data_IF_763889112966
#
_entry.id   IF_763889112966
#
_cell.length_a   1.000
_cell.length_b   1.000
_cell.length_c   1.000
_cell.angle_alpha   90.00
_cell.angle_beta   90.00
_cell.angle_gamma   90.00
#
_symmetry.space_group_name_H-M   'P 1'
#
loop_
_entity.id
_entity.type
_entity.pdbx_description
1 polymer ?
#
# COMPACT_ATOMS: atom_id res chain seq x y z
N UNK A 1 1.25 -35.51 -8.29
CA UNK A 1 0.54 -35.06 -7.33
C UNK A 1 -0.65 -34.03 -7.59
N UNK A 2 -2.24 -33.92 -7.46
CA UNK A 2 -2.79 -33.10 -8.47
C UNK A 2 -2.85 -32.37 -7.03
N UNK A 3 -2.28 -30.82 -7.55
CA UNK A 3 -2.56 -29.66 -6.90
C UNK A 3 -4.36 -29.76 -6.68
N UNK A 4 -4.45 -28.98 -5.48
CA UNK A 4 -6.07 -28.74 -5.45
C UNK A 4 -5.83 -27.41 -5.52
N UNK A 5 -6.86 -26.62 -6.35
CA UNK A 5 -6.22 -25.34 -6.58
C UNK A 5 -7.10 -25.02 -5.55
N UNK A 6 -6.37 -24.17 -4.70
CA UNK A 6 -6.30 -23.30 -3.47
C UNK A 6 -7.47 -22.47 -3.17
N UNK A 7 -8.77 -22.60 -3.02
CA UNK A 7 -9.69 -21.51 -3.44
C UNK A 7 -10.05 -20.72 -1.90
N UNK A 8 -9.28 -21.16 -1.58
CA UNK A 8 -9.67 -19.99 -0.18
C UNK A 8 -8.95 -18.59 -0.41
N UNK A 9 -8.40 -17.91 -1.35
CA UNK A 9 -8.26 -16.83 -1.59
C UNK A 9 -9.27 -16.07 -2.56
N UNK A 10 -9.98 -16.82 -3.22
CA UNK A 10 -10.88 -16.42 -4.09
C UNK A 10 -11.82 -15.51 -3.22
N UNK A 11 -12.56 -15.68 -2.43
CA UNK A 11 -13.45 -14.62 -1.63
C UNK A 11 -13.03 -13.24 -1.32
N UNK A 12 -12.00 -13.00 -0.93
CA UNK A 12 -11.22 -12.04 -0.68
C UNK A 12 -10.50 -11.15 -2.16
N UNK A 13 -9.84 -11.94 -2.45
CA UNK A 13 -10.28 -11.01 -4.21
C UNK A 13 -11.10 -10.92 -4.97
N UNK A 14 -12.09 -11.28 -4.28
CA UNK A 14 -13.78 -10.67 -5.13
C UNK A 14 -14.11 -9.65 -4.43
N UNK A 15 -14.09 -9.59 -2.62
CA UNK A 15 -13.93 -8.67 -2.46
C UNK A 15 -13.23 -7.04 -2.56
N UNK A 16 -11.83 -7.71 -2.94
CA UNK A 16 -10.64 -6.72 -3.45
C UNK A 16 -11.47 -5.70 -4.61
N UNK A 17 -11.82 -7.18 -5.74
CA UNK A 17 -12.64 -6.19 -7.21
C UNK A 17 -13.44 -5.59 -7.03
N UNK A 18 -14.39 -5.64 -6.01
CA UNK A 18 -15.67 -5.18 -5.61
C UNK A 18 -15.14 -3.48 -5.14
N UNK A 19 -14.26 -4.04 -4.70
CA UNK A 19 -13.62 -2.61 -3.58
C UNK A 19 -12.80 -1.56 -4.81
N UNK A 20 -12.03 -1.94 -5.57
CA UNK A 20 -11.81 -1.37 -6.65
C UNK A 20 -12.88 -0.79 -7.69
N UNK A 21 -13.80 -1.31 -7.94
CA UNK A 21 -14.92 -0.53 -8.90
C UNK A 21 -15.21 -0.25 -8.03
N UNK A 22 -15.76 -0.01 -6.97
CA UNK A 22 -16.47 1.17 -5.68
C UNK A 22 -16.00 2.39 -5.84
N UNK A 23 -14.63 2.38 -6.09
CA UNK A 23 -13.51 3.24 -5.87
C UNK A 23 -13.49 3.86 -6.92
N UNK A 24 -13.40 3.14 -7.84
CA UNK A 24 -13.17 3.82 -9.62
C UNK A 24 -14.54 4.92 -9.64
N UNK A 25 -15.81 3.85 -9.59
CA UNK A 25 -17.13 4.85 -9.69
C UNK A 25 -17.13 6.11 -8.60
N UNK A 26 -16.37 5.46 -7.50
CA UNK A 26 -16.27 6.85 -6.66
C UNK A 26 -15.61 8.34 -6.85
N UNK A 27 -14.69 7.97 -7.81
CA UNK A 27 -13.31 8.62 -8.65
C UNK A 27 -13.87 9.25 -9.74
N UNK A 28 -14.88 8.68 -10.23
CA UNK A 28 -15.70 9.33 -11.52
C UNK A 28 -16.95 10.52 -10.64
N UNK A 29 -17.34 10.04 -9.95
CA UNK A 29 -18.35 11.08 -9.17
C UNK A 29 -17.52 12.21 -8.73
N UNK A 30 -15.87 11.84 -8.35
CA UNK A 30 -15.28 13.24 -7.87
C UNK A 30 -14.85 13.87 -9.19
N UNK A 31 -14.82 13.58 -10.25
CA UNK A 31 -14.43 14.24 -11.21
C UNK A 31 -15.67 15.09 -12.10
N UNK A 32 -17.15 14.67 -11.46
CA UNK A 32 -17.98 15.60 -11.77
C UNK A 32 -18.97 15.05 -12.84
N UNK A 33 -18.50 13.24 -12.95
CA UNK A 33 -20.14 12.45 -13.78
C UNK A 33 -21.19 12.04 -12.90
N UNK A 34 -21.92 12.32 -13.93
CA UNK A 34 -23.72 12.05 -13.75
C UNK A 34 -23.75 11.09 -13.38
N UNK A 35 -23.22 10.42 -11.98
CA UNK A 35 -23.17 8.67 -11.96
C UNK A 35 -24.35 8.21 -10.37
N UNK A 36 -25.56 7.65 -10.54
CA UNK A 36 -26.12 7.12 -9.84
C UNK A 36 -25.20 7.10 -8.12
N UNK A 37 -25.36 7.87 -7.09
CA UNK A 37 -25.22 7.62 -5.87
C UNK A 37 -25.55 6.89 -4.91
N UNK A 38 -25.00 5.54 -4.57
CA UNK A 38 -25.14 4.35 -3.84
C UNK A 38 -25.47 5.07 -2.72
N UNK A 39 -25.02 6.04 -2.03
CA UNK A 39 -24.57 6.75 -1.05
C UNK A 39 -24.52 8.27 -1.03
N UNK A 40 -24.67 9.19 -0.26
CA UNK A 40 -24.18 10.39 -0.08
C UNK A 40 -23.02 11.05 -0.23
N UNK A 41 -22.61 10.10 0.64
CA UNK A 41 -20.80 10.25 1.10
C UNK A 41 -19.54 9.16 0.37
N UNK A 42 -20.38 8.48 -0.99
CA UNK A 42 -19.55 7.82 -2.01
C UNK A 42 -18.38 8.73 -2.43
N UNK A 43 -18.43 9.38 -2.74
CA UNK A 43 -17.75 10.31 -3.61
C UNK A 43 -16.29 10.87 -2.80
N UNK A 44 -16.36 10.73 -1.45
CA UNK A 44 -15.53 11.44 -0.33
C UNK A 44 -14.49 10.01 -0.29
N UNK A 45 -15.32 8.60 -0.35
CA UNK A 45 -14.93 7.51 -0.14
C UNK A 45 -14.14 6.74 -0.97
N UNK A 46 -13.64 7.83 -2.08
CA UNK A 46 -12.42 6.94 -3.13
C UNK A 46 -11.16 7.29 -2.60
N UNK A 47 -10.93 7.63 -1.77
CA UNK A 47 -9.33 7.57 -1.26
C UNK A 47 -9.66 6.29 -0.52
N UNK A 48 -10.38 6.13 0.87
CA UNK A 48 -10.15 5.01 1.74
C UNK A 48 -10.39 3.44 1.48
N UNK A 49 -11.50 3.98 0.24
CA UNK A 49 -11.65 2.25 -0.51
C UNK A 49 -10.48 2.09 -1.39
N UNK A 50 -10.35 2.84 -2.36
CA UNK A 50 -8.88 2.44 -3.14
C UNK A 50 -7.96 2.27 -2.31
N UNK A 51 -7.42 2.85 -1.01
CA UNK A 51 -6.21 2.06 -0.98
C UNK A 51 -6.40 1.55 0.49
N UNK A 52 -7.06 1.54 1.17
CA UNK A 52 -7.67 0.57 2.64
C UNK A 52 -8.69 -0.62 2.05
N UNK A 53 -9.71 -0.41 1.31
CA UNK A 53 -10.47 -1.42 1.25
C UNK A 53 -9.59 -2.54 -0.53
N UNK A 54 -9.46 -1.79 -1.31
CA UNK A 54 -8.77 -2.46 -2.51
C UNK A 54 -7.22 -3.18 -2.17
N UNK A 55 -6.09 -2.06 -2.26
CA UNK A 55 -5.00 -2.06 -1.93
C UNK A 55 -4.65 -2.78 -0.81
N UNK A 56 -5.23 -2.43 0.36
CA UNK A 56 -5.10 -3.33 1.57
C UNK A 56 -5.52 -4.56 1.62
N UNK A 57 -6.86 -4.88 0.96
CA UNK A 57 -7.23 -5.95 0.63
C UNK A 57 -5.99 -6.95 0.26
N UNK A 58 -5.34 -6.39 -0.79
CA UNK A 58 -4.92 -7.33 -2.25
C UNK A 58 -3.33 -7.75 -1.20
N UNK A 59 -2.83 -6.71 -0.67
CA UNK A 59 -1.40 -6.39 -0.61
C UNK A 59 -1.57 -7.42 0.89
N UNK A 60 -2.29 -7.34 1.67
CA UNK A 60 -2.71 -8.27 3.11
C UNK A 60 -2.92 -9.66 2.99
N UNK A 61 -3.76 -9.90 1.62
CA UNK A 61 -3.92 -11.43 1.44
C UNK A 61 -2.70 -11.85 0.50
N UNK A 62 -1.75 -11.13 -0.36
CA UNK A 62 -0.67 -11.63 -0.69
C UNK A 62 0.28 -12.59 0.17
N UNK A 63 0.21 -11.35 1.03
CA UNK A 63 1.30 -11.63 2.45
C UNK A 63 0.92 -13.25 3.38
N UNK A 64 -0.61 -13.13 3.55
CA UNK A 64 -1.28 -14.08 4.03
C UNK A 64 -1.05 -15.69 3.32
N UNK A 65 -0.87 -15.71 2.22
CA UNK A 65 -1.03 -16.41 1.06
C UNK A 65 0.52 -16.89 0.98
N UNK A 66 1.47 -16.17 0.94
CA UNK A 66 3.15 -16.63 1.03
C UNK A 66 3.25 -16.96 2.38
N UNK A 67 2.84 -16.86 3.90
CA UNK A 67 3.50 -16.72 4.44
C UNK A 67 2.45 -18.08 4.91
N UNK A 68 1.23 -18.46 4.66
CA UNK A 68 0.18 -19.80 4.91
C UNK A 68 0.13 -19.87 6.62
N UNK A 69 -0.01 -18.92 6.93
CA UNK A 69 -0.63 -18.85 8.45
C UNK A 69 -2.22 -18.44 8.36
N UNK A 70 -2.80 -18.57 9.55
CA UNK A 70 -4.23 -18.75 9.41
C UNK A 70 -4.64 -17.48 9.85
N UNK A 71 -4.39 -17.11 10.72
CA UNK A 71 -4.47 -15.42 11.39
C UNK A 71 -4.17 -14.05 10.65
N UNK A 72 -3.11 -14.59 9.69
CA UNK A 72 -2.81 -13.35 8.59
C UNK A 72 -4.00 -13.51 7.12
N UNK A 73 -4.74 -13.87 7.35
CA UNK A 73 -6.10 -13.86 6.40
C UNK A 73 -7.41 -13.20 7.12
N UNK A 74 -7.03 -12.60 8.47
CA UNK A 74 -7.85 -11.44 9.60
C UNK A 74 -7.54 -10.20 8.70
N UNK A 75 -6.75 -9.64 8.35
CA UNK A 75 -6.51 -8.52 8.55
C UNK A 75 -7.12 -8.27 6.12
N UNK A 76 -6.52 -8.78 5.52
CA UNK A 76 -7.55 -9.17 4.77
C UNK A 76 -9.17 -9.39 4.43
N UNK A 77 -9.87 -9.86 5.50
CA UNK A 77 -11.05 -10.23 5.47
C UNK A 77 -11.58 -8.77 6.44
N UNK A 78 -11.38 -7.91 7.24
CA UNK A 78 -11.58 -6.78 7.84
C UNK A 78 -10.86 -5.51 6.91
N UNK A 79 -10.06 -5.98 5.87
CA UNK A 79 -9.92 -4.51 4.74
C UNK A 79 -11.50 -4.67 4.04
N UNK A 80 -11.66 -5.82 3.54
CA UNK A 80 -12.61 -6.04 2.12
C UNK A 80 -14.19 -6.18 2.99
N UNK A 81 -13.67 -6.21 4.40
CA UNK A 81 -15.58 -6.05 4.60
C UNK A 81 -15.76 -4.33 5.37
N UNK A 82 -14.49 -3.70 5.67
CA UNK A 82 -14.49 -2.70 6.39
C UNK A 82 -14.91 -1.50 4.87
N UNK A 83 -14.48 -1.82 3.84
CA UNK A 83 -14.98 -0.52 2.66
C UNK A 83 -16.34 -0.86 2.37
N UNK A 84 -17.20 -2.16 2.65
CA UNK A 84 -18.59 -2.35 2.51
C UNK A 84 -18.96 -1.67 3.51
N UNK A 85 -18.57 -2.18 4.93
CA UNK A 85 -19.64 -1.25 6.11
C UNK A 85 -19.43 -0.04 5.89
N UNK A 86 -18.57 1.09 5.65
CA UNK A 86 -18.12 2.36 5.13
C UNK A 86 -18.80 2.71 4.02
N UNK A 87 -19.55 1.95 2.81
CA UNK A 87 -20.27 2.77 2.03
C UNK A 87 -21.52 2.38 2.19
N UNK A 88 -21.97 1.21 3.10
CA UNK A 88 -23.51 0.72 3.59
C UNK A 88 -24.20 2.03 4.91
N UNK A 89 -23.19 1.78 5.92
CA UNK A 89 -23.60 2.63 6.56
C UNK A 89 -22.62 3.63 6.99
N UNK A 90 -22.35 5.16 6.03
CA UNK A 90 -21.70 6.19 6.44
C UNK A 90 -21.37 7.05 7.13
N UNK A 91 -22.44 7.00 8.10
CA UNK A 91 -22.73 8.00 9.83
C UNK A 91 -22.25 6.87 10.69
N UNK A 92 -21.70 5.82 10.50
CA UNK A 92 -21.48 4.89 11.40
C UNK A 92 -19.87 4.76 11.42
N UNK A 93 -18.82 4.54 13.07
CA UNK A 93 -17.68 4.66 12.37
C UNK A 93 -17.23 2.84 12.38
N UNK A 94 -17.74 1.79 12.39
CA UNK A 94 -17.66 0.84 12.19
C UNK A 94 -16.75 0.51 10.74
N UNK A 95 -17.07 1.03 9.84
CA UNK A 95 -16.36 0.78 8.30
C UNK A 95 -14.99 1.68 8.65
N UNK A 96 -14.77 2.59 9.35
CA UNK A 96 -13.41 3.58 9.42
C UNK A 96 -12.71 2.25 10.53
N UNK A 97 -12.79 2.25 11.64
CA UNK A 97 -13.13 1.33 12.93
C UNK A 97 -12.31 -0.41 11.80
N UNK A 98 -12.94 -1.12 11.09
CA UNK A 98 -12.54 -2.44 10.36
C UNK A 98 -11.72 -1.90 9.82
N UNK A 99 -11.39 -0.86 8.92
CA UNK A 99 -10.00 -0.71 8.25
C UNK A 99 -8.78 -0.41 9.05
N UNK A 100 -8.85 0.13 10.11
CA UNK A 100 -7.92 0.80 10.84
C UNK A 100 -7.56 -0.86 11.71
N UNK A 101 -8.13 -1.77 12.06
CA UNK A 101 -8.12 -3.34 12.40
C UNK A 101 -6.91 -3.64 10.98
N UNK A 102 -7.62 -3.83 10.02
CA UNK A 102 -6.68 -4.49 9.07
C UNK A 102 -5.71 -3.90 8.84
N UNK A 103 -5.33 -2.84 9.23
CA UNK A 103 -4.02 -1.73 8.33
C UNK A 103 -3.15 -2.34 10.18
N UNK A 104 -3.90 -2.50 11.47
CA UNK A 104 -3.01 -2.70 12.60
C UNK A 104 -2.39 -4.61 12.15
N UNK A 105 -3.05 -4.95 12.06
CA UNK A 105 -2.96 -6.83 11.36
C UNK A 105 -1.96 -6.66 10.31
N UNK A 106 -1.95 -5.58 9.02
CA UNK A 106 -0.98 -5.68 8.59
C UNK A 106 0.56 -5.19 9.12
N UNK A 107 0.47 -4.15 10.07
CA UNK A 107 2.31 -3.95 10.58
C UNK A 107 2.38 -5.29 11.26
N UNK A 108 1.04 -5.97 11.99
CA UNK A 108 1.37 -7.34 12.37
C UNK A 108 2.07 -8.30 11.68
N UNK A 109 1.56 -8.60 10.50
CA UNK A 109 2.25 -9.53 9.29
C UNK A 109 3.58 -9.08 8.85
N UNK A 110 3.97 -7.81 8.74
CA UNK A 110 5.19 -7.04 8.46
C UNK A 110 6.21 -6.93 9.53
N UNK A 111 5.80 -7.00 10.18
CA UNK A 111 6.23 -7.71 12.12
C UNK A 111 7.19 -8.74 11.87
N UNK A 112 5.95 -9.81 11.69
CA UNK A 112 6.62 -11.39 11.77
C UNK A 112 7.28 -11.80 10.60
N UNK A 113 6.93 -10.86 9.26
CA UNK A 113 7.96 -10.91 7.80
C UNK A 113 9.52 -10.59 8.48
N UNK A 114 9.65 -9.29 9.06
CA UNK A 114 11.46 -8.68 9.42
C UNK A 114 11.57 -9.33 10.24
N UNK A 115 11.26 -10.10 11.62
CA UNK A 115 11.92 -10.78 12.28
C UNK A 115 12.52 -12.19 11.36
N UNK A 116 11.46 -12.94 10.41
CA UNK A 116 11.91 -13.60 9.96
C UNK A 116 13.37 -13.38 9.05
N UNK A 117 13.19 -12.29 8.58
CA UNK A 117 14.06 -11.74 7.64
C UNK A 117 14.39 -10.38 7.75
N UNK A 118 15.43 -9.90 8.85
CA UNK A 118 15.94 -8.10 8.69
C UNK A 118 16.57 -8.04 7.36
N UNK A 119 15.73 -7.66 6.57
CA UNK A 119 16.84 -6.62 5.48
C UNK A 119 15.87 -5.55 5.12
N UNK A 120 17.03 -4.88 4.14
CA UNK A 120 16.47 -3.53 4.26
C UNK A 120 15.15 -2.98 3.18
N UNK A 121 14.90 -4.34 2.59
CA UNK A 121 13.03 -4.30 1.72
C UNK A 121 12.29 -4.77 2.66
N UNK A 122 12.19 -5.53 3.81
CA UNK A 122 11.60 -5.87 4.67
C UNK A 122 11.10 -4.66 5.45
N UNK A 123 12.16 -3.84 6.41
CA UNK A 123 11.70 -2.58 6.92
C UNK A 123 11.47 -1.84 5.91
N UNK A 124 11.50 -1.77 4.33
CA UNK A 124 11.14 -0.25 3.86
C UNK A 124 9.22 -0.88 3.64
N UNK A 125 8.49 -2.38 3.60
CA UNK A 125 7.61 -2.33 3.56
C UNK A 125 7.11 -2.38 4.87
N UNK A 126 7.36 -2.71 6.27
CA UNK A 126 7.20 -2.41 7.18
C UNK A 126 6.63 -0.96 8.35
N UNK A 127 7.71 -0.30 7.25
CA UNK A 127 7.30 1.38 7.32
C UNK A 127 6.43 1.25 6.52
N UNK A 128 5.98 1.45 5.44
CA UNK A 128 4.75 1.53 4.87
C UNK A 128 3.48 1.16 5.66
N UNK A 129 3.58 -0.41 6.10
CA UNK A 129 2.47 -0.51 6.67
C UNK A 129 2.31 -0.06 8.08
N UNK A 130 3.58 0.81 8.71
CA UNK A 130 2.95 1.44 9.74
C UNK A 130 2.20 3.34 9.48
N UNK A 131 2.88 3.57 8.01
CA UNK A 131 2.29 4.45 7.44
C UNK A 131 1.22 4.49 7.09
N UNK A 132 0.62 3.03 6.26
CA UNK A 132 -1.28 2.95 6.61
C UNK A 132 -1.88 2.81 7.68
N UNK A 133 -1.59 2.63 9.17
CA UNK A 133 -2.07 2.48 10.84
C UNK A 133 -2.19 3.88 11.18
N UNK A 134 -1.12 4.59 10.76
CA UNK A 134 -1.13 6.27 10.98
C UNK A 134 -2.09 6.34 10.27
N UNK A 135 -2.02 6.68 8.76
CA UNK A 135 -2.90 7.45 8.14
C UNK A 135 -4.23 6.62 8.77
N UNK A 136 -5.09 5.30 8.80
CA UNK A 136 -6.19 5.34 9.60
C UNK A 136 -6.83 5.95 10.52
N UNK A 137 -5.85 5.51 11.64
CA UNK A 137 -5.66 5.99 12.75
C UNK A 137 -6.25 7.43 12.83
N UNK A 138 -5.36 8.71 11.92
CA UNK A 138 -5.23 9.60 11.68
C UNK A 138 -6.79 10.05 11.59
N UNK A 139 -7.39 9.51 10.37
CA UNK A 139 -8.93 9.42 9.37
C UNK A 139 -9.77 9.10 10.69
N UNK A 140 -9.56 7.67 11.39
CA UNK A 140 -10.38 7.42 12.52
C UNK A 140 -11.05 8.73 13.65
N UNK A 141 -9.66 9.55 14.40
CA UNK A 141 -9.91 10.98 15.01
C UNK A 141 -10.19 12.18 14.52
N UNK A 142 -10.57 11.72 12.95
CA UNK A 142 -11.67 12.97 12.44
C UNK A 142 -10.33 14.06 11.59
N UNK A 143 -8.94 13.36 11.05
CA UNK A 143 -8.78 14.40 10.25
C UNK A 143 -9.00 13.73 8.92
N UNK A 144 -8.82 15.05 8.27
CA UNK A 144 -9.29 15.37 6.86
C UNK A 144 -8.37 14.41 5.67
N UNK A 145 -9.06 13.82 4.67
CA UNK A 145 -8.55 13.17 3.96
C UNK A 145 -7.15 13.56 3.05
N UNK A 146 -7.71 14.83 3.07
CA UNK A 146 -6.12 15.66 2.37
C UNK A 146 -5.36 16.21 2.89
N UNK A 147 -5.06 15.91 4.57
CA UNK A 147 -3.89 15.38 5.08
C UNK A 147 -3.40 13.92 5.31
N UNK A 148 -4.38 13.04 5.67
CA UNK A 148 -4.13 11.56 5.70
C UNK A 148 -3.44 10.74 4.31
N UNK A 149 -3.99 11.37 3.11
CA UNK A 149 -3.38 11.00 2.01
C UNK A 149 -2.07 10.59 1.79
N UNK A 150 -1.12 11.44 2.55
CA UNK A 150 0.21 11.39 2.36
C UNK A 150 1.21 10.09 3.02
N UNK A 151 -0.01 9.63 3.85
CA UNK A 151 0.17 8.64 5.04
C UNK A 151 -0.28 7.64 4.01
N UNK A 152 -1.31 7.36 3.58
CA UNK A 152 -1.63 6.25 2.20
C UNK A 152 -0.78 6.22 1.00
N UNK A 153 -0.34 6.93 0.87
CA UNK A 153 0.52 7.34 -0.64
C UNK A 153 1.89 6.34 -0.33
N UNK A 154 2.45 7.00 1.09
CA UNK A 154 3.88 6.26 1.48
C UNK A 154 3.69 4.47 2.14
N UNK A 155 2.46 4.31 2.10
CA UNK A 155 2.24 2.61 2.05
C UNK A 155 2.45 2.17 1.23
N UNK A 156 1.46 2.76 -0.28
CA UNK A 156 2.19 2.07 -1.57
C UNK A 156 3.12 2.29 -1.83
N UNK A 157 4.13 3.29 -2.26
CA UNK A 157 5.27 3.48 -2.64
C UNK A 157 6.40 2.84 -1.63
N UNK A 158 6.25 2.59 -0.59
CA UNK A 158 6.97 1.76 0.52
C UNK A 158 7.14 0.64 0.08
N UNK A 159 6.02 0.02 0.27
CA UNK A 159 5.47 -1.54 -0.56
C UNK A 159 6.14 -1.71 -1.77
N UNK A 160 5.80 -1.08 -2.72
CA UNK A 160 6.37 -1.21 -4.02
C UNK A 160 7.60 -0.80 -4.17
N UNK A 161 8.63 -0.18 -3.39
CA UNK A 161 9.99 -0.01 -3.63
C UNK A 161 10.49 -0.83 -2.59
N UNK A 162 9.92 -1.50 -1.53
CA UNK A 162 10.13 -2.90 -0.82
C UNK A 162 10.30 -4.15 -1.79
N UNK A 163 9.33 -4.14 -2.67
CA UNK A 163 8.95 -5.48 -3.28
C UNK A 163 10.30 -5.28 -4.36
N UNK A 164 10.65 -3.79 -5.24
CA UNK A 164 11.76 -3.85 -6.11
C UNK A 164 12.95 -4.06 -5.45
N UNK A 165 13.51 -3.84 -3.70
CA UNK A 165 14.58 -3.77 -3.47
C UNK A 165 14.74 -5.16 -3.00
N UNK A 166 13.68 -6.01 -3.28
CA UNK A 166 13.63 -7.57 -3.00
C UNK A 166 14.19 -8.27 -4.27
N UNK A 167 13.57 -7.77 -5.36
CA UNK A 167 13.69 -8.39 -6.48
C UNK A 167 15.30 -8.08 -7.08
N UNK A 168 15.93 -6.98 -6.72
CA UNK A 168 17.26 -6.45 -6.96
C UNK A 168 18.16 -6.73 -5.73
N UNK A 169 18.26 -8.01 -4.98
CA UNK A 169 18.85 -8.74 -4.06
C UNK A 169 19.85 -9.66 -4.95
N UNK A 170 19.45 -9.50 -6.33
CA UNK A 170 20.57 -10.87 -6.99
C UNK A 170 21.19 -9.82 -7.49
N UNK A 171 21.23 -8.88 -7.68
CA UNK A 171 22.49 -7.70 -7.92
C UNK A 171 23.26 -7.14 -6.77
N UNK A 172 23.16 -7.37 -5.12
CA UNK A 172 24.28 -7.59 -4.44
C UNK A 172 24.43 -6.01 -4.20
N UNK A 173 23.45 -4.96 -3.93
CA UNK A 173 23.47 -3.86 -3.60
C UNK A 173 24.34 -3.57 -2.87
N UNK A 174 25.45 -2.51 -2.87
CA UNK A 174 26.63 -1.76 -2.16
C UNK A 174 26.27 -1.27 -0.90
N UNK A 175 27.03 -1.43 0.04
CA UNK A 175 26.01 -0.62 1.68
C UNK A 175 25.99 0.83 1.69
N UNK A 176 27.10 1.45 0.47
CA UNK A 176 26.42 2.78 -0.03
C UNK A 176 25.36 3.42 -0.52
N UNK A 177 24.79 2.21 -1.38
CA UNK A 177 23.52 1.89 -1.92
C UNK A 177 22.42 2.18 -1.17
N UNK A 178 22.46 0.98 -0.09
CA UNK A 178 21.10 0.39 0.81
C UNK A 178 21.34 1.96 1.93
N UNK A 179 22.47 2.68 2.24
CA UNK A 179 22.71 3.64 3.56
C UNK A 179 21.98 5.07 2.17
N UNK A 180 22.00 5.27 1.21
CA UNK A 180 21.65 6.48 0.33
C UNK A 180 20.08 5.98 0.24
N UNK A 181 19.52 4.71 0.33
CA UNK A 181 18.05 4.34 -0.06
C UNK A 181 17.36 4.99 1.36
N UNK A 182 18.14 4.29 2.56
CA UNK A 182 17.62 4.70 3.41
C UNK A 182 17.41 6.08 4.14
N UNK A 183 18.40 6.98 3.33
CA UNK A 183 18.36 8.64 4.04
C UNK A 183 17.12 9.31 3.28
N UNK A 184 17.14 8.26 1.92
CA UNK A 184 15.92 8.74 0.50
C UNK A 184 14.60 8.47 1.40
N UNK A 185 14.12 7.62 1.76
CA UNK A 185 13.27 7.29 2.44
C UNK A 185 12.63 7.70 3.83
N UNK A 186 13.78 8.29 4.80
CA UNK A 186 13.86 9.15 5.75
C UNK A 186 13.61 10.30 5.54
N UNK A 187 13.59 11.30 3.89
CA UNK A 187 13.36 12.27 3.34
C UNK A 187 11.70 12.20 2.80
N UNK A 188 11.14 11.07 2.68
CA UNK A 188 10.02 11.00 2.34
C UNK A 188 9.48 10.92 3.64
N UNK A 189 9.57 9.99 4.67
CA UNK A 189 8.60 10.42 6.15
C UNK A 189 8.59 11.22 6.37
N UNK A 190 10.12 12.21 6.73
CA UNK A 190 9.86 13.35 7.10
C UNK A 190 9.13 14.41 6.67
N UNK A 191 9.29 14.54 4.86
CA UNK A 191 7.68 15.52 4.12
C UNK A 191 6.51 14.79 4.73
N UNK A 192 6.20 13.90 4.96
CA UNK A 192 5.19 12.72 5.28
C UNK A 192 4.79 13.64 6.38
N UNK A 193 5.34 13.43 7.33
CA UNK A 193 5.36 13.88 9.21
C UNK A 193 5.10 15.44 9.01
N UNK A 194 5.81 16.48 7.89
CA UNK A 194 5.80 17.50 8.59
C UNK A 194 4.37 18.35 7.79
N UNK A 195 3.65 17.66 6.28
CA UNK A 195 2.86 17.98 6.02
C UNK A 195 1.58 18.00 6.87
N UNK A 196 1.86 17.52 8.19
CA UNK A 196 0.93 17.77 8.97
C UNK A 196 0.87 19.00 9.43
N UNK A 197 2.25 19.37 10.15
CA UNK A 197 1.99 20.73 10.15
C UNK A 197 2.39 21.79 9.27
N UNK A 198 2.86 22.01 8.28
CA UNK A 198 3.07 22.84 6.98
C UNK A 198 2.55 21.54 5.86
N UNK A 199 1.71 22.03 5.03
CA UNK A 199 1.66 20.93 4.20
C UNK A 199 2.28 21.86 2.93
N UNK A 200 2.50 23.13 3.05
CA UNK A 200 2.97 22.87 1.48
C UNK A 200 5.04 22.80 1.45
N UNK A 201 5.68 23.12 3.23
CA UNK A 201 6.77 22.59 3.18
C UNK A 201 7.18 20.70 2.87
N UNK A 202 5.99 20.25 3.52
CA UNK A 202 5.76 18.73 3.70
C UNK A 202 5.36 18.14 2.16
N UNK A 203 4.42 18.95 1.54
CA UNK A 203 4.36 18.62 0.08
C UNK A 203 6.02 18.77 -0.70
N UNK A 204 6.24 19.78 -0.53
CA UNK A 204 7.93 19.98 -1.23
C UNK A 204 8.90 19.10 -0.92
N UNK A 205 8.95 18.55 0.42
CA UNK A 205 9.87 17.59 0.84
C UNK A 205 9.38 16.12 0.56
N UNK A 206 8.58 15.78 1.03
CA UNK A 206 7.80 14.35 0.94
C UNK A 206 7.47 14.30 -0.75
N UNK A 207 8.02 15.06 -1.92
CA UNK A 207 7.54 15.27 -3.26
C UNK A 207 8.89 14.74 -4.12
N UNK A 208 10.23 15.56 -3.10
CA UNK A 208 11.60 15.02 -3.32
C UNK A 208 12.25 13.45 -3.30
N UNK A 209 11.57 13.17 -2.04
CA UNK A 209 11.48 11.58 -1.42
C UNK A 209 11.02 11.28 -2.73
N UNK A 210 9.93 11.41 -3.19
CA UNK A 210 8.51 10.70 -3.60
C UNK A 210 9.77 10.40 -5.52
N UNK A 211 10.07 11.54 -5.93
CA UNK A 211 11.00 11.57 -6.93
C UNK A 211 12.27 10.68 -6.87
N UNK A 212 13.14 11.05 -5.64
CA UNK A 212 14.50 9.77 -5.66
C UNK A 212 14.13 8.73 -5.23
N UNK A 213 13.10 8.02 -5.08
CA UNK A 213 12.50 6.49 -4.50
C UNK A 213 12.95 5.92 -6.19
N UNK A 214 12.22 6.63 -7.13
CA UNK A 214 12.19 5.83 -8.49
C UNK A 214 13.25 6.08 -9.72
N UNK A 215 13.92 7.31 -8.96
CA UNK A 215 15.69 7.32 -9.71
C UNK A 215 16.45 6.58 -8.98
N UNK A 216 16.59 6.16 -7.78
CA UNK A 216 17.01 5.32 -7.17
C UNK A 216 17.16 3.81 -8.26
N UNK A 217 15.96 3.74 -7.68
CA UNK A 217 15.44 2.72 -7.87
C UNK A 217 15.96 2.18 -9.59
N UNK A 218 15.40 3.07 -10.58
CA UNK A 218 15.69 2.67 -11.77
C UNK A 218 17.36 2.46 -11.72
N UNK A 219 18.25 2.99 -11.56
CA UNK A 219 19.68 3.01 -11.54
C UNK A 219 19.89 1.22 -10.88
N UNK A 220 19.10 1.27 -9.87
CA UNK A 220 19.74 -0.03 -9.29
C UNK A 220 18.72 -1.52 -9.30
N UNK A 221 18.18 -1.32 -10.31
CA UNK A 221 16.61 -2.41 -10.40
C UNK A 221 17.52 -3.49 -11.96
N UNK A 222 17.06 -4.55 -11.74
CA UNK A 222 17.91 -5.73 -12.37
C UNK A 222 16.78 -5.39 -13.71
N UNK A 223 15.82 -4.94 -13.97
CA UNK A 223 15.18 -4.50 -14.98
C UNK A 223 15.60 -3.80 -16.10
N UNK A 224 16.11 -2.50 -14.80
CA UNK A 224 16.91 -1.73 -16.19
C UNK A 224 18.52 -2.68 -16.79
N UNK A 225 18.95 -3.05 -15.75
CA UNK A 225 20.25 -3.98 -16.75
C UNK A 225 19.88 -4.97 -17.78
N UNK A 226 18.98 -5.47 -17.50
CA UNK A 226 18.08 -6.71 -18.60
C UNK A 226 17.96 -5.73 -19.51
N UNK A 227 17.11 -4.86 -20.04
CA UNK A 227 16.60 -4.01 -21.23
C UNK A 227 18.11 -3.80 -22.33
N UNK A 228 18.93 -3.50 -21.34
CA UNK A 228 20.12 -3.24 -21.87
C UNK A 228 21.05 -4.80 -22.85
N UNK A 229 20.68 -5.60 -21.90
CA UNK A 229 20.81 -7.00 -22.44
C UNK A 229 20.85 -7.00 -23.90
N UNK A 230 21.44 -7.31 -24.61
CA UNK A 230 21.49 -7.46 -26.32
C UNK A 230 20.85 -8.72 -26.67
N UNK A 231 20.56 -10.00 -25.53
CA UNK A 231 19.52 -11.19 -25.91
C UNK A 231 18.57 -10.65 -26.42
N UNK A 232 17.77 -11.46 -27.14
CA UNK A 232 16.27 -10.92 -27.69
C UNK A 232 14.98 -11.50 -26.25
N UNK A 233 15.38 -12.85 -25.83
CA UNK A 233 14.37 -12.97 -25.16
C UNK A 233 14.19 -12.76 -23.25
N UNK A 234 15.55 -12.32 -22.49
CA UNK A 234 15.54 -11.17 -21.91
C UNK A 234 15.02 -10.21 -21.53
N UNK A 235 14.67 -9.41 -22.72
CA UNK A 235 14.00 -8.18 -22.79
C UNK A 235 12.33 -8.16 -22.69
N UNK A 236 11.80 -9.53 -22.84
CA UNK A 236 10.24 -10.25 -22.75
C UNK A 236 10.18 -10.72 -21.41
N UNK A 237 11.40 -10.77 -20.40
CA UNK A 237 10.86 -11.26 -19.35
C UNK A 237 11.25 -10.63 -18.15
N UNK A 238 10.95 -9.60 -18.18
CA UNK A 238 11.40 -8.16 -17.49
C UNK A 238 10.31 -7.16 -17.29
#
# INVERSE_FOLDING_TARGET
MKAFPNRHPLPFLILAILGLLAALWAGLMRLGWQLPALTTSLAMLHGPVMISGFLGTLITLERAVAMKQKWMYLPPLLSGLGWLVAIIFPNLPFGVILLTLASLGGVAILTEIVRREFALHTITMFLGAVAWLTGNLLWMFGWQIYQVVFFWMAFLVLTIAGERLELSRVLRPTQMQQILFGFIVTIFLAGIILALFNLQLGTRLSGLGLLLIPLWSLRNDIAWRNIRHKLPLTRYIT
#
